data_IF_232299926268
#
_entry.id   IF_232299926268
#
_cell.length_a   1.000
_cell.length_b   1.000
_cell.length_c   1.000
_cell.angle_alpha   90.00
_cell.angle_beta   90.00
_cell.angle_gamma   90.00
#
_symmetry.space_group_name_H-M   'P 1'
#
loop_
_entity.id
_entity.type
_entity.pdbx_description
1 polymer ?
#
# COMPACT_ATOMS: atom_id res chain seq x y z
N UNK A 1 -3.85 -5.21 13.90
CA UNK A 1 -3.49 -5.93 12.63
C UNK A 1 -5.14 -5.72 11.82
N UNK A 2 -6.66 -6.33 12.54
CA UNK A 2 -7.44 -5.96 11.85
C UNK A 2 -8.16 -4.20 11.59
N UNK A 3 -8.05 -3.96 12.98
CA UNK A 3 -8.37 -2.06 12.71
C UNK A 3 -7.40 -1.34 11.83
N UNK A 4 -6.47 -1.88 11.79
CA UNK A 4 -4.88 -1.01 10.71
C UNK A 4 -5.43 -1.34 9.09
N UNK A 5 -6.24 -2.94 8.84
CA UNK A 5 -6.73 -3.31 7.50
C UNK A 5 -7.98 -2.56 7.51
N UNK A 6 -8.53 -2.90 8.02
CA UNK A 6 -10.26 -1.64 8.64
C UNK A 6 -9.52 -0.27 7.86
N UNK A 7 -8.69 0.81 8.42
CA UNK A 7 -8.39 2.19 8.18
C UNK A 7 -7.90 1.75 6.87
N UNK A 8 -7.01 1.10 6.12
CA UNK A 8 -6.50 1.40 4.85
C UNK A 8 -7.48 1.06 4.06
N UNK A 9 -8.22 -0.29 4.57
CA UNK A 9 -9.70 -0.32 3.39
C UNK A 9 -10.70 1.03 2.99
N UNK A 10 -10.57 1.43 4.26
CA UNK A 10 -12.06 2.75 4.27
C UNK A 10 -11.18 3.77 3.91
N UNK A 11 -9.69 3.97 3.69
CA UNK A 11 -9.14 5.31 3.38
C UNK A 11 -8.80 4.95 1.46
N UNK A 12 -8.60 4.30 1.08
CA UNK A 12 -8.50 3.54 -0.36
C UNK A 12 -10.10 3.42 -0.69
N UNK A 13 -10.80 3.15 -0.12
CA UNK A 13 -12.34 3.52 -0.82
C UNK A 13 -13.11 5.10 -1.07
N UNK A 14 -12.57 5.63 0.26
CA UNK A 14 -13.27 6.81 0.43
C UNK A 14 -12.18 7.98 -0.24
N UNK A 15 -11.51 7.47 -0.51
CA UNK A 15 -10.49 8.20 -2.30
C UNK A 15 -11.19 8.24 -3.19
N UNK A 16 -12.03 7.33 -3.25
CA UNK A 16 -12.74 7.10 -4.85
C UNK A 16 -12.06 6.91 -5.88
N UNK A 17 -10.59 6.83 -5.83
CA UNK A 17 -9.00 6.41 -6.77
C UNK A 17 -9.39 5.18 -7.59
N UNK A 18 -9.91 4.41 -7.20
CA UNK A 18 -10.11 2.50 -7.77
C UNK A 18 -11.30 2.41 -7.92
N UNK A 19 -11.43 1.67 -9.20
CA UNK A 19 -12.70 1.09 -9.45
C UNK A 19 -13.42 -0.40 -8.39
N UNK A 20 -12.11 -1.04 -7.72
CA UNK A 20 -12.37 -2.45 -6.67
C UNK A 20 -11.13 -2.06 -6.12
N UNK A 21 -11.50 -3.03 -4.53
CA UNK A 21 -10.21 -2.96 -3.84
C UNK A 21 -10.35 -4.75 -3.72
N UNK A 22 -9.04 -5.50 -3.66
CA UNK A 22 -9.09 -7.03 -3.42
C UNK A 22 -7.77 -7.10 -1.64
N UNK A 23 -8.66 -8.04 -1.35
CA UNK A 23 -7.68 -8.65 0.21
C UNK A 23 -7.60 -9.77 -0.05
N UNK A 24 -6.07 -9.97 -0.70
CA UNK A 24 -5.66 -11.90 -0.67
C UNK A 24 -5.50 -12.12 0.78
N UNK A 25 -5.68 -13.38 1.27
CA UNK A 25 -5.34 -13.36 2.80
C UNK A 25 -5.76 -15.58 2.71
N UNK A 26 -4.81 -15.68 3.58
CA UNK A 26 -5.53 -17.12 4.00
C UNK A 26 -5.81 -17.60 5.25
N UNK A 27 -6.00 -16.33 5.88
CA UNK A 27 -7.75 -16.68 7.01
C UNK A 27 -9.04 -16.21 6.41
N UNK A 28 -9.91 -16.78 6.79
CA UNK A 28 -11.07 -16.99 6.21
C UNK A 28 -11.80 -15.71 7.53
N UNK A 29 -11.40 -15.49 8.60
CA UNK A 29 -11.90 -14.21 8.85
C UNK A 29 -11.30 -12.52 8.70
N UNK A 30 -9.74 -13.08 8.58
CA UNK A 30 -9.74 -11.38 7.24
C UNK A 30 -10.31 -11.60 6.20
N UNK A 31 -10.61 -12.81 5.50
CA UNK A 31 -11.42 -12.47 4.16
C UNK A 31 -13.17 -12.28 4.53
N UNK A 32 -13.60 -12.55 5.29
CA UNK A 32 -15.06 -12.54 5.60
C UNK A 32 -15.43 -11.06 6.38
N UNK A 33 -14.01 -10.53 6.79
CA UNK A 33 -14.08 -8.57 7.37
C UNK A 33 -13.72 -8.07 6.30
N UNK A 34 -13.17 -8.39 5.40
CA UNK A 34 -12.55 -7.54 4.41
C UNK A 34 -13.52 -7.23 3.32
N UNK A 35 -14.38 -8.40 3.32
CA UNK A 35 -15.84 -8.48 2.55
C UNK A 35 -17.08 -7.80 3.11
N UNK A 36 -17.20 -7.80 4.52
CA UNK A 36 -18.24 -6.73 5.17
C UNK A 36 -17.94 -5.19 5.11
N UNK A 37 -16.59 -4.58 4.24
CA UNK A 37 -15.88 -3.63 4.32
C UNK A 37 -15.65 -3.07 3.23
N UNK A 38 -16.17 -3.91 2.40
CA UNK A 38 -16.60 -3.74 0.73
C UNK A 38 -15.49 -4.05 0.11
N UNK A 39 -14.54 -4.84 0.23
CA UNK A 39 -12.99 -5.36 -0.66
C UNK A 39 -13.92 -6.56 -1.07
N UNK A 40 -13.03 -7.34 -2.54
CA UNK A 40 -13.75 -8.36 -2.60
C UNK A 40 -12.26 -9.27 -1.75
N UNK A 41 -12.95 -10.49 -1.36
CA UNK A 41 -12.10 -11.46 -0.98
C UNK A 41 -11.48 -12.21 -1.92
N UNK A 42 -9.83 -12.28 -1.99
CA UNK A 42 -9.04 -13.62 -2.33
C UNK A 42 -8.91 -14.63 -1.69
N UNK A 43 -8.86 -15.92 -1.94
CA UNK A 43 -7.97 -16.72 -0.92
C UNK A 43 -6.91 -16.67 -1.55
N UNK A 44 -5.55 -17.42 -0.48
CA UNK A 44 -4.54 -17.22 -0.89
C UNK A 44 -4.52 -18.62 -1.54
N UNK A 45 -4.18 -18.75 -2.69
CA UNK A 45 -4.12 -20.01 -3.43
C UNK A 45 -2.40 -20.52 -3.30
N UNK A 46 -1.18 -19.27 -3.17
CA UNK A 46 -0.05 -19.68 -2.97
C UNK A 46 0.81 -19.26 -1.81
N UNK A 47 0.97 -20.12 -1.12
CA UNK A 47 1.63 -19.66 -0.24
C UNK A 47 2.67 -18.85 -0.07
N UNK A 48 2.92 -17.57 0.94
CA UNK A 48 3.87 -16.89 0.46
C UNK A 48 3.27 -15.47 0.41
N UNK A 49 4.20 -14.33 0.98
CA UNK A 49 3.99 -13.13 0.52
C UNK A 49 3.97 -12.68 -1.24
N UNK A 50 5.15 -12.53 -1.25
CA UNK A 50 5.06 -12.70 -2.91
C UNK A 50 4.82 -13.68 -4.18
N UNK A 51 4.37 -14.55 -3.71
CA UNK A 51 3.65 -14.96 -4.67
C UNK A 51 2.18 -15.30 -4.64
N UNK A 52 1.47 -15.16 -3.41
CA UNK A 52 0.11 -14.80 -3.27
C UNK A 52 -0.24 -13.38 -4.04
N UNK A 53 0.71 -12.45 -3.84
CA UNK A 53 0.29 -10.96 -4.33
C UNK A 53 0.22 -10.89 -5.66
N UNK A 54 1.75 -11.76 -6.28
CA UNK A 54 2.08 -12.30 -7.69
C UNK A 54 0.44 -12.94 -7.89
N UNK A 55 0.01 -13.94 -8.13
CA UNK A 55 -1.63 -14.57 -8.26
C UNK A 55 -2.73 -13.65 -7.85
N UNK A 56 -2.70 -12.93 -7.20
CA UNK A 56 -3.95 -11.96 -7.03
C UNK A 56 -3.71 -10.60 -8.34
N UNK A 57 -2.45 -10.76 -8.38
CA UNK A 57 -2.26 -9.38 -9.19
C UNK A 57 -2.44 -10.15 -10.93
N UNK A 58 -1.81 -11.16 -11.20
CA UNK A 58 -2.44 -11.83 -12.30
C UNK A 58 -3.61 -12.03 -12.31
N UNK A 59 -4.87 -12.47 -11.50
CA UNK A 59 -5.96 -12.56 -11.15
C UNK A 59 -6.80 -11.32 -11.69
N UNK A 60 -6.28 -10.28 -11.06
CA UNK A 60 -7.09 -8.74 -11.56
C UNK A 60 -6.68 -8.43 -12.80
N UNK A 61 -5.24 -8.58 -13.42
CA UNK A 61 -4.83 -7.86 -14.54
C UNK A 61 -5.34 -9.16 -16.04
N UNK A 62 -5.63 -10.06 -15.99
CA UNK A 62 -6.67 -11.13 -16.62
C UNK A 62 -7.99 -10.73 -16.50
N UNK A 63 -8.51 -9.94 -15.71
CA UNK A 63 -9.95 -9.69 -15.79
C UNK A 63 -10.38 -7.55 -16.22
N UNK A 64 -9.30 -7.37 -16.81
CA UNK A 64 -8.89 -6.38 -17.18
C UNK A 64 -8.24 -4.77 -16.71
N UNK A 65 -7.56 -5.41 -15.73
CA UNK A 65 -7.16 -4.26 -14.42
C UNK A 65 -6.06 -3.31 -15.31
N UNK A 66 -5.57 -2.35 -16.00
CA UNK A 66 -4.97 -1.41 -16.45
C UNK A 66 -4.13 -0.47 -15.94
N UNK A 67 -3.92 -0.83 -14.41
CA UNK A 67 -3.59 0.02 -13.33
C UNK A 67 -3.59 -0.70 -12.08
N UNK A 68 -2.45 -1.34 -10.96
CA UNK A 68 -2.71 -2.04 -10.06
C UNK A 68 -2.09 -1.06 -8.94
N UNK A 69 -2.31 -0.93 -7.84
CA UNK A 69 -1.76 -0.87 -7.10
C UNK A 69 -1.84 -1.62 -5.51
N UNK A 70 -0.58 -2.01 -4.61
CA UNK A 70 -0.38 -3.13 -3.96
C UNK A 70 0.27 -2.34 -2.87
N UNK A 71 -0.62 -2.93 -1.74
CA UNK A 71 -0.28 -1.64 -1.01
C UNK A 71 -0.56 -2.55 1.02
N UNK A 72 0.61 -1.70 1.77
CA UNK A 72 0.54 -2.85 3.18
C UNK A 72 -0.61 -2.71 3.66
N UNK A 73 -1.36 -3.33 4.36
CA UNK A 73 -1.87 -3.74 5.67
C UNK A 73 -1.98 -2.95 6.56
N UNK A 74 -1.02 -1.97 7.36
CA UNK A 74 -0.42 -1.73 8.81
C UNK A 74 -0.04 -0.43 8.49
N UNK A 75 -0.64 0.48 7.51
CA UNK A 75 -0.59 1.73 7.42
C UNK A 75 -1.46 2.59 8.31
N UNK A 76 -1.00 3.23 9.62
CA UNK A 76 -2.41 3.63 10.54
C UNK A 76 -2.16 5.04 10.06
N UNK A 77 -1.35 5.54 9.44
CA UNK A 77 -1.03 7.21 9.04
C UNK A 77 -1.64 7.58 7.74
N UNK A 78 -2.35 6.35 6.98
CA UNK A 78 -2.37 6.39 5.30
C UNK A 78 -3.96 7.13 5.58
N UNK A 79 -3.27 8.36 4.42
CA UNK A 79 -4.70 9.71 4.07
C UNK A 79 -5.28 9.54 3.02
N UNK A 80 -6.28 9.74 2.93
CA UNK A 80 -7.05 9.93 1.36
C UNK A 80 -6.43 10.77 0.06
N UNK A 81 -5.28 11.71 1.28
CA UNK A 81 -4.60 12.37 0.49
C UNK A 81 -3.26 12.23 -0.32
N UNK A 82 -2.75 11.07 0.19
CA UNK A 82 -1.55 9.97 0.30
C UNK A 82 -2.38 9.23 -1.10
N UNK A 83 -3.02 9.08 -0.94
CA UNK A 83 -3.57 8.10 -2.58
C UNK A 83 -4.15 8.65 -3.41
N UNK A 84 -4.82 9.90 -2.88
CA UNK A 84 -5.25 10.56 -4.30
C UNK A 84 -3.85 11.28 -5.14
N UNK A 85 -2.64 12.20 -4.30
CA UNK A 85 -1.70 12.16 -4.51
C UNK A 85 -0.87 11.18 -5.41
N UNK A 86 -0.63 10.05 -5.19
CA UNK A 86 0.25 8.63 -5.55
C UNK A 86 -0.43 8.52 -7.09
N UNK A 87 -1.89 8.51 -7.04
CA UNK A 87 -2.59 8.13 -8.05
C UNK A 87 -2.54 9.29 -9.48
N UNK A 88 -2.46 10.57 -8.90
CA UNK A 88 -2.16 11.39 -9.55
C UNK A 88 -0.77 11.46 -10.57
N UNK A 89 0.19 11.24 -9.64
CA UNK A 89 1.81 10.94 -10.05
C UNK A 89 1.88 9.95 -10.96
N UNK A 90 1.05 8.86 -11.08
CA UNK A 90 0.76 7.79 -11.79
C UNK A 90 0.28 7.71 -13.09
N UNK A 91 -0.25 9.21 -13.43
CA UNK A 91 -0.97 9.24 -15.11
C UNK A 91 0.68 9.67 -15.87
N UNK A 92 1.48 10.06 -15.44
CA UNK A 92 3.10 10.37 -15.97
C UNK A 92 3.97 9.16 -15.70
N UNK A 93 3.82 8.46 -15.32
CA UNK A 93 4.75 7.35 -14.41
C UNK A 93 3.99 5.44 -14.59
N UNK A 94 4.97 4.85 -15.46
CA UNK A 94 4.46 3.38 -15.29
C UNK A 94 4.85 2.58 -13.76
N UNK A 95 5.64 3.26 -12.79
CA UNK A 95 5.61 2.33 -11.64
C UNK A 95 6.14 3.57 -10.65
N UNK A 96 4.89 3.77 -9.65
CA UNK A 96 5.66 4.72 -8.20
C UNK A 96 5.57 3.75 -7.54
N UNK A 97 6.65 4.27 -6.37
CA UNK A 97 7.30 3.33 -5.40
C UNK A 97 7.25 4.24 -4.32
N UNK A 98 6.19 3.59 -3.00
CA UNK A 98 6.32 4.55 -1.57
C UNK A 98 7.06 3.25 -1.02
N UNK A 99 8.25 3.98 -0.40
CA UNK A 99 8.97 3.43 0.58
C UNK A 99 8.31 3.04 1.99
N UNK A 100 8.59 2.05 2.46
CA UNK A 100 9.08 2.03 3.98
C UNK A 100 9.71 2.87 4.72
N UNK A 101 9.43 3.50 6.23
CA UNK A 101 9.99 4.50 7.02
C UNK A 101 12.11 4.27 7.12
N UNK A 102 12.32 3.72 7.00
CA UNK A 102 13.33 2.81 7.13
C UNK A 102 13.83 3.28 5.59
N UNK A 103 13.44 3.44 4.32
CA UNK A 103 13.72 3.43 3.41
C UNK A 103 14.54 2.51 2.72
N UNK A 104 13.85 1.30 2.61
CA UNK A 104 14.82 0.30 2.25
C UNK A 104 13.49 -0.83 1.57
N UNK A 105 12.47 -0.39 3.13
CA UNK A 105 11.26 -1.77 1.78
C UNK A 105 10.34 -0.84 0.83
N UNK A 106 9.03 -1.22 0.91
CA UNK A 106 8.22 -0.65 0.09
C UNK A 106 6.80 -1.08 0.33
N UNK A 107 6.50 -0.09 1.13
CA UNK A 107 4.94 -0.15 1.53
C UNK A 107 3.31 0.22 0.39
N UNK A 108 3.88 0.92 -0.79
CA UNK A 108 3.29 0.62 -1.60
C UNK A 108 4.01 0.59 -2.96
N UNK A 109 3.68 -0.07 -4.37
CA UNK A 109 3.55 -0.52 -5.14
C UNK A 109 2.55 0.01 -6.48
N UNK A 110 2.66 1.24 -6.91
CA UNK A 110 1.10 1.11 -8.33
C UNK A 110 2.39 0.79 -9.33
N UNK A 111 1.30 0.41 -10.32
CA UNK A 111 1.82 -0.27 -11.63
C UNK A 111 0.87 -0.14 -12.61
N UNK A 112 1.98 0.53 -14.18
CA UNK A 112 0.95 0.40 -15.40
C UNK A 112 1.67 0.02 -16.51
N UNK A 113 1.27 -1.08 -16.88
CA UNK A 113 0.09 -1.95 -16.42
C UNK A 113 0.57 -3.04 -14.92
N UNK A 114 0.00 -3.75 -14.55
CA UNK A 114 0.23 -4.73 -13.60
C UNK A 114 1.15 -5.73 -13.74
N UNK A 115 1.52 -6.04 -13.06
CA UNK A 115 2.77 -6.84 -13.57
C UNK A 115 4.37 -6.01 -14.78
N UNK A 116 4.17 -5.22 -14.81
CA UNK A 116 5.15 -4.64 -15.27
C UNK A 116 6.55 -4.52 -14.85
N UNK A 117 6.74 -5.13 -13.37
CA UNK A 117 7.77 -5.41 -12.20
C UNK A 117 7.54 -7.05 -11.48
N UNK A 118 8.16 -7.58 -11.63
CA UNK A 118 8.21 -8.64 -10.74
C UNK A 118 7.90 -7.84 -9.47
N UNK A 119 6.94 -9.01 -8.24
CA UNK A 119 6.64 -8.22 -7.23
C UNK A 119 8.04 -9.25 -6.31
N UNK A 120 8.83 -8.42 -5.64
CA UNK A 120 10.13 -8.69 -4.54
C UNK A 120 9.79 -7.90 -3.57
N UNK A 121 8.82 -7.61 -2.90
CA UNK A 121 8.30 -6.72 -1.46
C UNK A 121 9.19 -7.96 0.05
N UNK A 122 9.80 -7.31 1.01
CA UNK A 122 10.69 -7.59 2.01
C UNK A 122 11.76 -6.82 2.20
N UNK A 123 12.83 -7.54 2.42
CA UNK A 123 14.20 -6.32 2.61
C UNK A 123 14.96 -6.02 1.12
N UNK A 124 14.83 -4.79 1.17
CA UNK A 124 15.64 -4.02 -0.02
C UNK A 124 14.63 -3.82 -1.07
N UNK A 125 13.50 -4.10 -0.73
CA UNK A 125 12.62 -4.37 -1.96
C UNK A 125 12.49 -2.93 -2.79
N UNK A 126 12.77 -1.64 -2.00
CA UNK A 126 12.48 -0.49 -2.83
C UNK A 126 13.77 -0.80 -4.14
N UNK A 127 14.89 -0.79 -3.96
CA UNK A 127 16.14 -0.95 -4.49
C UNK A 127 15.95 -2.27 -5.58
N UNK A 128 15.02 -3.21 -5.03
CA UNK A 128 14.87 -4.14 -6.35
C UNK A 128 13.67 -3.53 -7.11
N UNK A 129 12.78 -3.07 -6.83
CA UNK A 129 11.83 -2.39 -7.68
C UNK A 129 12.62 -1.10 -8.54
N UNK A 130 13.02 -0.53 -7.74
CA UNK A 130 13.90 0.44 -8.70
C UNK A 130 14.84 0.20 -9.77
N UNK A 131 15.51 -0.96 -9.32
CA UNK A 131 16.56 -1.69 -10.21
C UNK A 131 15.93 -2.46 -11.66
N UNK A 132 14.74 -2.70 -11.14
CA UNK A 132 13.82 -3.80 -12.21
C UNK A 132 13.30 -2.66 -13.20
N UNK A 133 12.83 -1.61 -12.79
CA UNK A 133 12.12 -0.40 -13.64
C UNK A 133 13.52 0.12 -14.35
N UNK A 134 14.75 0.18 -13.66
CA UNK A 134 15.87 0.76 -15.02
C UNK A 134 16.35 0.26 -15.94
N UNK A 135 15.74 -1.52 -15.57
CA UNK A 135 16.06 -2.63 -16.46
C UNK A 135 15.75 -2.33 -17.45
N UNK A 136 14.03 -2.27 -17.28
CA UNK A 136 12.93 -2.27 -18.59
C UNK A 136 12.91 -0.33 -18.64
N UNK A 137 13.58 0.26 -18.63
CA UNK A 137 13.52 1.04 -19.00
C UNK A 137 12.09 1.73 -18.85
N UNK A 138 11.70 1.71 -17.44
CA UNK A 138 9.88 2.10 -17.47
C UNK A 138 10.34 3.80 -16.65
N UNK A 139 9.36 4.30 -16.98
CA UNK A 139 9.08 5.87 -15.90
C UNK A 139 8.98 5.50 -14.60
N UNK A 140 9.77 5.66 -13.66
CA UNK A 140 9.16 5.44 -12.31
C UNK A 140 9.41 6.95 -11.40
N UNK A 141 8.91 6.36 -10.50
CA UNK A 141 8.93 7.96 -9.49
C UNK A 141 8.83 6.92 -8.08
N UNK A 142 9.85 7.65 -6.89
CA UNK A 142 9.46 7.42 -5.25
C UNK A 142 8.93 8.54 -4.97
N UNK A 143 7.81 7.89 -4.14
CA UNK A 143 6.63 8.92 -3.75
C UNK A 143 6.87 8.92 -2.24
N UNK A 144 7.72 10.02 -1.81
CA UNK A 144 7.72 10.05 0.21
C UNK A 144 6.16 10.58 1.08
N UNK A 145 5.72 9.83 1.24
CA UNK A 145 4.80 10.35 2.25
C UNK A 145 4.86 9.59 3.63
N UNK A 146 4.70 10.53 4.43
CA UNK A 146 4.33 9.83 5.91
C UNK A 146 3.49 9.11 6.31
N UNK A 147 2.26 9.08 5.68
CA UNK A 147 1.03 8.04 5.58
C UNK A 147 1.43 6.43 4.70
N UNK A 148 2.45 6.55 4.22
CA UNK A 148 2.49 5.92 3.17
C UNK A 148 3.75 4.81 3.91
N UNK A 149 4.78 5.88 4.35
CA UNK A 149 5.85 5.82 5.10
C UNK A 149 6.15 4.95 6.45
N UNK A 150 4.92 4.90 7.26
CA UNK A 150 4.83 4.36 8.61
C UNK A 150 4.08 3.03 8.54
N UNK A 151 4.61 1.56 8.54
CA UNK A 151 4.31 0.96 8.53
C UNK A 151 4.25 -0.06 10.50
N UNK A 152 3.44 -0.20 10.67
CA UNK A 152 3.56 -0.44 12.58
C UNK A 152 3.76 -2.50 12.09
N UNK A 153 4.83 -3.06 12.54
CA UNK A 153 5.32 -4.17 12.49
C UNK A 153 6.16 -4.83 14.02
N UNK A 154 6.42 -3.31 14.43
CA UNK A 154 7.49 -4.15 15.68
C UNK A 154 7.10 -3.08 16.98
N UNK A 155 7.04 -3.20 18.18
CA UNK A 155 6.89 -2.61 19.27
C UNK A 155 7.59 -1.22 18.85
N UNK A 156 8.74 -1.51 18.63
CA UNK A 156 9.28 0.46 18.68
C UNK A 156 8.95 0.59 17.62
N UNK A 157 7.60 0.29 16.05
CA UNK A 157 6.63 1.03 15.37
C UNK A 157 5.94 1.44 16.48
N UNK A 158 5.62 1.49 17.66
CA UNK A 158 3.96 1.97 18.33
C UNK A 158 4.73 3.23 19.23
N UNK A 159 6.10 2.91 19.18
CA UNK A 159 6.41 4.61 20.56
C UNK A 159 6.90 5.84 19.49
N UNK A 160 6.93 5.15 17.51
CA UNK A 160 6.92 6.35 16.47
C UNK A 160 5.65 6.94 16.04
N UNK A 161 4.50 5.63 16.10
CA UNK A 161 3.36 6.12 16.33
C UNK A 161 2.70 7.03 17.29
N UNK A 162 3.19 6.98 18.47
CA UNK A 162 2.63 7.84 19.89
C UNK A 162 3.33 9.10 20.17
N UNK A 163 4.39 9.73 18.53
CA UNK A 163 4.97 10.66 19.36
C UNK A 163 4.37 11.20 18.29
N UNK A 164 4.02 10.91 16.75
CA UNK A 164 3.00 11.43 16.16
C UNK A 164 1.16 11.95 16.43
N UNK A 165 0.61 11.38 17.22
CA UNK A 165 -0.25 11.24 17.96
C UNK A 165 -0.36 12.40 18.83
N UNK A 166 0.68 12.49 19.67
CA UNK A 166 1.14 13.57 20.76
C UNK A 166 1.29 15.02 19.80
N UNK A 167 2.10 14.91 18.76
CA UNK A 167 2.26 16.14 17.61
C UNK A 167 0.61 16.83 17.36
N UNK A 168 -0.07 15.83 16.89
CA UNK A 168 -1.60 16.46 16.24
C UNK A 168 -2.22 17.10 17.52
N UNK A 169 -2.42 16.64 18.58
CA UNK A 169 -2.85 16.85 20.20
C UNK A 169 -2.13 18.23 20.15
N UNK A 170 -0.19 18.54 20.40
CA UNK A 170 0.06 19.61 20.23
C UNK A 170 -0.17 21.05 19.00
N UNK A 171 -0.59 20.13 17.78
CA UNK A 171 -0.67 21.33 17.07
C UNK A 171 -2.18 21.74 16.90
N UNK A 172 -3.11 21.05 17.39
CA UNK A 172 -4.74 21.26 18.07
C UNK A 172 -4.65 22.29 18.91
N UNK A 173 -3.91 22.49 20.16
CA UNK A 173 -3.89 23.06 20.90
C UNK A 173 -3.40 24.75 20.85
N UNK A 174 -2.01 24.51 19.73
CA UNK A 174 -1.71 25.61 19.45
C UNK A 174 -2.78 27.04 18.73
N UNK A 175 -3.62 26.14 18.47
CA UNK A 175 -4.47 27.11 17.16
C UNK A 175 -5.42 27.99 17.99
N UNK A 176 -5.21 27.96 19.94
CA UNK A 176 -6.22 28.57 20.23
C UNK A 176 -6.21 29.60 21.40
N UNK A 177 -4.62 30.29 21.37
CA UNK A 177 -3.91 31.69 21.59
C UNK A 177 -3.48 32.65 20.89
#
# INVERSE_FOLDING_TARGET
MLDMLRHVLLTLRDSHAFDHISVVSSDQDVLRYAQQWGAQALLEEQAGHNPALTAAATYEYQHGTTALLTISADLPLLQVEDVCNLVEIAHQHDVIIAPSQDGTGTNALLTRPPLVLPYRFGINSRYHHQYEAEQRQLRYYCYSSIGLALDIDTIEDINAFQTYDEQDLACCTSSYL
#
